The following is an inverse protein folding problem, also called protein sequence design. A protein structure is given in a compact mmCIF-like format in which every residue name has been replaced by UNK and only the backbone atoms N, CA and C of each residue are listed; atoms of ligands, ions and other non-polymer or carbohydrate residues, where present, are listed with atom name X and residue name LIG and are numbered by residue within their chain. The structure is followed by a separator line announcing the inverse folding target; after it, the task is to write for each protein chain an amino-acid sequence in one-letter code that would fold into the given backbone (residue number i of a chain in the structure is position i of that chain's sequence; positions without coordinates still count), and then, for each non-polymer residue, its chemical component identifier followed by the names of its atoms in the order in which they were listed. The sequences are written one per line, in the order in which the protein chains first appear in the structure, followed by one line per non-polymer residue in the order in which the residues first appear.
data_IF_752713802962
#
_entry.id   IF_752713802962
#
_cell.length_a   1.000
_cell.length_b   1.000
_cell.length_c   1.000
_cell.angle_alpha   90.00
_cell.angle_beta   90.00
_cell.angle_gamma   90.00
#
_symmetry.space_group_name_H-M   'P 1'
#
loop_
_entity.id
_entity.type
_entity.pdbx_description
1 polymer ?
#
# COMPACT_ATOMS: atom_id res chain seq x y z
N UNK A 1 47.66 18.08 -41.46
CA UNK A 1 46.34 18.46 -40.67
C UNK A 1 45.53 17.17 -40.49
N UNK A 2 44.93 16.98 -39.36
CA UNK A 2 44.01 15.82 -38.77
C UNK A 2 42.91 16.64 -38.89
N UNK A 3 41.80 15.17 -39.05
CA UNK A 3 40.29 15.70 -39.13
C UNK A 3 40.25 15.21 -37.42
N UNK A 4 39.13 15.91 -36.74
CA UNK A 4 38.08 15.99 -35.29
C UNK A 4 36.97 15.08 -35.48
N UNK A 5 37.31 13.72 -34.94
CA UNK A 5 35.75 13.02 -34.49
C UNK A 5 35.10 13.13 -34.11
N UNK A 6 33.52 13.79 -34.91
CA UNK A 6 32.44 13.62 -34.06
C UNK A 6 31.72 12.67 -33.09
N UNK A 7 31.84 12.62 -31.93
CA UNK A 7 31.63 11.91 -30.75
C UNK A 7 29.66 12.62 -30.53
N UNK A 8 28.83 11.65 -31.40
CA UNK A 8 27.60 11.51 -31.15
C UNK A 8 26.99 11.21 -29.69
N UNK A 9 26.42 12.17 -28.80
CA UNK A 9 25.77 12.06 -27.56
C UNK A 9 24.74 10.74 -27.88
N UNK A 10 24.86 9.93 -26.80
CA UNK A 10 23.90 8.84 -26.55
C UNK A 10 23.60 9.23 -25.23
N UNK A 11 21.88 9.99 -25.01
CA UNK A 11 21.27 9.93 -23.93
C UNK A 11 20.61 8.82 -23.99
N UNK A 12 20.56 7.49 -22.98
CA UNK A 12 20.56 6.93 -22.69
C UNK A 12 19.24 7.40 -21.53
N UNK A 13 18.04 7.57 -22.03
CA UNK A 13 17.09 8.28 -21.43
C UNK A 13 15.96 6.39 -21.43
N UNK A 14 16.49 5.92 -20.44
CA UNK A 14 15.99 4.70 -19.87
C UNK A 14 14.53 5.14 -19.42
N UNK A 15 13.57 5.40 -20.10
CA UNK A 15 12.21 4.94 -19.51
C UNK A 15 11.89 3.61 -18.65
N UNK A 16 12.07 3.68 -17.22
CA UNK A 16 11.74 2.80 -16.76
C UNK A 16 10.29 2.38 -16.55
N UNK A 17 9.74 1.38 -17.86
CA UNK A 17 8.01 0.80 -18.29
C UNK A 17 7.62 0.95 -16.72
N UNK A 18 6.33 1.24 -16.40
CA UNK A 18 5.78 0.91 -15.44
C UNK A 18 5.59 -0.83 -15.88
N UNK A 19 5.96 -1.36 -15.22
CA UNK A 19 5.85 -2.76 -14.92
C UNK A 19 4.41 -3.15 -14.57
N UNK A 20 3.38 -3.74 -15.28
CA UNK A 20 2.39 -4.81 -15.15
C UNK A 20 3.11 -5.62 -14.16
N UNK A 21 3.04 -5.11 -13.01
CA UNK A 21 3.18 -6.86 -11.84
C UNK A 21 2.50 -8.11 -12.19
N UNK A 22 2.64 -8.79 -13.23
CA UNK A 22 1.53 -9.55 -13.42
C UNK A 22 0.92 -10.86 -11.88
N UNK A 23 2.40 -10.84 -11.31
CA UNK A 23 2.07 -11.38 -10.08
C UNK A 23 0.97 -10.85 -9.44
N UNK A 24 0.49 -9.35 -9.21
CA UNK A 24 -0.16 -8.93 -8.42
C UNK A 24 -1.69 -8.89 -9.03
N UNK A 25 -1.51 -8.48 -10.50
CA UNK A 25 -2.71 -9.14 -11.09
C UNK A 25 -3.26 -10.21 -11.06
N UNK A 26 -2.57 -11.13 -11.01
CA UNK A 26 -2.87 -12.13 -10.51
C UNK A 26 -3.63 -13.01 -9.21
N UNK A 27 -2.91 -11.88 -8.28
CA UNK A 27 -3.54 -12.41 -7.18
C UNK A 27 -4.55 -11.11 -6.45
N UNK A 28 -4.56 -10.45 -6.96
CA UNK A 28 -5.57 -9.27 -7.44
C UNK A 28 -7.00 -10.08 -7.78
N UNK A 29 -6.81 -10.60 -9.07
CA UNK A 29 -7.34 -11.49 -9.78
C UNK A 29 -8.32 -12.91 -9.03
N UNK A 30 -7.46 -12.90 -8.43
CA UNK A 30 -8.23 -14.56 -7.55
C UNK A 30 -8.51 -13.84 -6.33
N UNK A 31 -8.23 -12.71 -5.93
CA UNK A 31 -9.11 -11.72 -4.31
C UNK A 31 -10.42 -11.24 -4.73
N UNK A 32 -10.38 -11.22 -6.27
CA UNK A 32 -11.66 -10.11 -6.46
C UNK A 32 -12.44 -10.76 -7.76
N UNK A 33 -11.89 -11.83 -8.31
CA UNK A 33 -12.51 -12.30 -9.66
C UNK A 33 -11.98 -11.65 -10.97
N UNK A 34 -12.59 -12.15 -12.19
CA UNK A 34 -12.43 -11.32 -13.57
C UNK A 34 -12.78 -9.77 -13.42
N UNK A 35 -13.39 -9.53 -12.67
CA UNK A 35 -13.58 -7.75 -12.88
C UNK A 35 -12.99 -6.91 -11.75
N UNK A 36 -12.32 -6.44 -11.50
CA UNK A 36 -11.12 -5.71 -10.54
C UNK A 36 -12.15 -5.02 -10.16
N UNK A 37 -12.64 -4.14 -8.60
CA UNK A 37 -12.97 -2.78 -8.23
C UNK A 37 -11.91 -1.84 -8.75
N UNK A 38 -12.68 -1.02 -8.67
CA UNK A 38 -11.69 0.52 -8.66
C UNK A 38 -10.52 0.04 -7.10
N UNK A 39 -9.77 0.86 -6.91
CA UNK A 39 -8.60 0.24 -6.03
C UNK A 39 -7.68 1.48 -6.63
N UNK A 40 -7.18 2.53 -4.79
CA UNK A 40 -5.84 2.58 -4.99
C UNK A 40 -4.70 1.76 -4.91
N UNK A 41 -3.43 2.08 -4.69
CA UNK A 41 -2.31 1.01 -4.66
C UNK A 41 -1.01 1.57 -4.44
N UNK A 42 -0.42 1.24 -3.07
CA UNK A 42 0.81 1.49 -2.68
C UNK A 42 2.07 0.47 -2.50
N UNK A 43 2.97 0.37 -3.20
CA UNK A 43 4.18 -0.82 -2.78
C UNK A 43 4.66 0.14 -1.56
N UNK A 44 5.29 -1.14 -0.47
CA UNK A 44 6.33 -0.80 0.35
C UNK A 44 6.74 -2.33 0.97
N UNK A 45 8.00 -2.60 1.30
CA UNK A 45 8.36 -3.38 1.98
C UNK A 45 8.13 -3.15 3.53
N UNK A 46 7.33 -3.81 3.84
CA UNK A 46 6.61 -3.52 5.02
C UNK A 46 7.17 -4.83 6.09
N UNK A 47 8.02 -5.75 5.74
CA UNK A 47 8.64 -6.92 6.80
C UNK A 47 9.90 -6.67 6.76
N UNK A 48 10.41 -5.82 5.62
CA UNK A 48 12.24 -5.41 5.64
C UNK A 48 12.63 -6.87 4.63
N UNK A 49 11.96 -7.63 3.86
CA UNK A 49 13.10 -8.82 3.24
C UNK A 49 13.42 -8.41 1.62
N UNK A 50 12.95 -6.73 1.42
CA UNK A 50 13.64 -6.45 -0.25
C UNK A 50 12.73 -6.50 -0.94
N UNK A 51 11.47 -7.32 -0.61
CA UNK A 51 10.58 -7.12 -1.91
C UNK A 51 9.36 -6.62 -1.20
N UNK A 52 8.65 -5.58 -1.89
CA UNK A 52 7.82 -4.74 -1.69
C UNK A 52 6.13 -5.82 -1.50
N UNK A 53 5.61 -5.27 -0.77
CA UNK A 53 4.34 -6.05 -0.02
C UNK A 53 3.46 -4.46 -0.79
N UNK A 54 2.18 -4.92 -1.04
CA UNK A 54 1.26 -4.63 -1.97
C UNK A 54 -0.27 -4.14 -1.13
N UNK A 55 -0.52 -2.53 -0.66
CA UNK A 55 -1.23 -2.40 0.31
C UNK A 55 -2.66 -1.30 -1.19
N UNK A 56 -3.35 -2.24 -1.12
CA UNK A 56 -4.43 -2.06 -2.04
C UNK A 56 -5.85 -1.42 -1.29
N UNK A 57 -6.33 -0.23 -1.36
CA UNK A 57 -7.46 0.47 -0.85
C UNK A 57 -8.55 0.01 -1.74
N UNK A 58 -9.41 -0.64 -2.03
CA UNK A 58 -10.20 -1.36 -2.76
C UNK A 58 -12.01 -0.45 -2.43
N UNK A 59 -12.44 0.26 -3.27
CA UNK A 59 -13.48 1.00 -3.92
C UNK A 59 -14.69 0.42 -4.41
N UNK A 60 -15.43 0.86 -4.34
CA UNK A 60 -17.17 0.56 -5.19
C UNK A 60 -17.60 -0.17 -3.49
N UNK A 61 -19.22 -0.32 -4.20
CA UNK A 61 -20.32 -1.07 -3.37
C UNK A 61 -20.18 -2.14 -2.82
N UNK A 62 -18.95 -2.83 -2.89
CA UNK A 62 -19.12 -3.89 -2.48
C UNK A 62 -18.22 -3.89 -1.31
N UNK A 63 -17.04 -2.83 -1.17
CA UNK A 63 -15.97 -2.73 -0.14
C UNK A 63 -16.20 -1.33 0.43
N UNK A 64 -16.97 -0.31 -0.13
CA UNK A 64 -17.22 0.71 0.98
C UNK A 64 -18.33 0.69 1.63
N UNK A 65 -18.34 1.45 2.91
CA UNK A 65 -19.61 1.61 3.17
C UNK A 65 -19.68 2.92 4.11
N UNK A 66 -20.20 3.55 4.94
CA UNK A 66 -20.42 5.11 5.35
C UNK A 66 -19.41 5.20 6.13
N UNK A 67 -18.74 4.56 6.62
CA UNK A 67 -17.67 4.32 7.42
C UNK A 67 -16.08 4.47 6.91
N UNK A 68 -16.13 3.97 5.60
CA UNK A 68 -14.73 3.90 4.58
C UNK A 68 -14.68 2.04 3.88
N UNK A 69 -13.53 2.52 3.71
CA UNK A 69 -13.53 1.31 2.40
C UNK A 69 -12.31 0.38 2.79
N UNK A 70 -12.36 -0.95 2.07
CA UNK A 70 -11.20 -2.18 2.90
C UNK A 70 -10.02 -1.62 2.04
N UNK A 71 -9.14 -2.25 3.27
CA UNK A 71 -7.69 -2.22 2.53
C UNK A 71 -7.50 -3.47 2.95
N UNK A 72 -6.95 -3.76 1.63
CA UNK A 72 -6.10 -5.36 1.52
C UNK A 72 -4.72 -5.27 1.29
N UNK A 73 -3.88 -6.39 2.61
CA UNK A 73 -2.33 -6.07 2.52
C UNK A 73 -1.95 -7.25 2.11
N UNK A 74 -1.27 -7.30 0.52
CA UNK A 74 -0.78 -8.56 0.56
C UNK A 74 0.73 -8.78 0.23
N UNK A 75 1.36 -9.68 0.76
CA UNK A 75 2.63 -9.87 1.00
C UNK A 75 3.29 -10.41 -0.74
N UNK A 76 4.39 -9.56 -0.21
CA UNK A 76 5.08 -9.85 -1.92
C UNK A 76 6.25 -11.11 -1.68
N UNK A 77 6.60 -11.41 -3.02
CA UNK A 77 7.59 -12.78 -2.92
C UNK A 77 8.06 -12.40 -3.99
N UNK A 78 9.45 -13.57 -4.14
CA UNK A 78 10.04 -13.23 -5.76
C UNK A 78 8.69 -13.60 -6.98
N UNK A 79 7.90 -14.80 -6.49
CA UNK A 79 7.80 -15.22 -7.47
C UNK A 79 5.77 -14.82 -7.11
N UNK A 80 5.18 -14.09 -5.93
CA UNK A 80 3.71 -14.13 -6.18
C UNK A 80 3.34 -12.78 -5.17
N UNK A 81 2.36 -12.48 -4.63
CA UNK A 81 1.57 -11.51 -4.21
C UNK A 81 0.64 -12.78 -3.43
N UNK A 82 0.66 -12.57 -1.96
CA UNK A 82 -0.20 -13.18 -1.08
C UNK A 82 -1.14 -12.97 0.19
N UNK A 83 -2.79 -13.27 -0.29
CA UNK A 83 -2.92 -12.37 0.64
C UNK A 83 -3.19 -12.37 2.23
N UNK A 84 -2.13 -11.18 3.12
CA UNK A 84 -2.29 -11.58 4.17
C UNK A 84 -3.24 -11.35 4.98
N UNK A 85 -3.79 -10.09 5.35
CA UNK A 85 -5.08 -9.57 6.23
C UNK A 85 -5.70 -8.53 4.97
N UNK A 86 -6.99 -8.03 5.73
CA UNK A 86 -7.79 -6.92 5.51
C UNK A 86 -8.63 -6.20 5.94
N UNK A 87 -8.10 -5.46 6.29
CA UNK A 87 -8.98 -3.92 7.12
C UNK A 87 -9.91 -3.57 6.53
N UNK A 88 -11.22 -3.26 7.33
CA UNK A 88 -12.61 -2.89 6.70
C UNK A 88 -12.42 -1.68 7.24
N UNK A 89 -13.80 -0.70 7.08
CA UNK A 89 -13.66 0.53 7.30
C UNK A 89 -12.69 1.91 7.40
N UNK A 90 -11.42 1.43 6.39
CA UNK A 90 -10.90 2.21 6.71
C UNK A 90 -10.79 3.05 5.58
N UNK A 91 -10.27 4.99 6.71
CA UNK A 91 -10.39 6.19 5.81
C UNK A 91 -8.96 6.70 5.95
N UNK A 92 -8.70 7.44 4.52
CA UNK A 92 -7.55 7.67 4.18
C UNK A 92 -7.18 8.89 4.72
N UNK A 93 -5.99 9.26 5.05
CA UNK A 93 -4.69 8.71 4.65
C UNK A 93 -4.49 7.27 5.40
N UNK A 94 -3.83 6.69 4.45
CA UNK A 94 -3.00 5.21 5.10
C UNK A 94 -1.76 5.61 4.59
N UNK A 95 -1.10 5.38 6.19
CA UNK A 95 0.28 5.98 6.67
C UNK A 95 1.07 4.65 7.21
N UNK A 96 2.13 4.23 6.46
CA UNK A 96 3.45 3.20 6.84
C UNK A 96 3.98 4.28 8.44
N UNK A 97 4.46 3.68 9.40
CA UNK A 97 5.16 3.96 10.55
C UNK A 97 6.08 3.65 10.77
N UNK A 98 7.09 4.60 11.08
CA UNK A 98 8.33 4.28 11.61
C UNK A 98 8.59 2.98 12.35
N UNK A 99 7.19 2.71 13.15
CA UNK A 99 7.63 1.57 14.34
C UNK A 99 7.51 0.21 13.23
N UNK A 100 7.69 -0.60 14.34
CA UNK A 100 7.46 -2.06 13.83
C UNK A 100 6.76 -3.18 14.92
N UNK A 101 5.63 -3.79 14.95
CA UNK A 101 5.53 -5.04 15.53
C UNK A 101 5.30 -6.51 14.75
N UNK A 102 6.12 -7.27 15.25
CA UNK A 102 5.59 -8.68 14.74
C UNK A 102 6.90 -8.90 13.34
N UNK A 103 7.63 -7.78 13.53
CA UNK A 103 8.69 -8.10 11.78
C UNK A 103 8.02 -7.17 11.13
N UNK A 104 6.89 -6.84 11.25
CA UNK A 104 5.61 -5.97 10.07
C UNK A 104 5.74 -4.45 10.35
N UNK A 105 5.77 -3.54 9.66
CA UNK A 105 5.52 -2.06 9.68
C UNK A 105 4.32 -2.05 10.51
N UNK A 106 4.18 -1.17 11.46
CA UNK A 106 2.48 -0.45 11.77
C UNK A 106 2.10 0.09 11.09
N UNK A 107 0.79 0.08 10.68
CA UNK A 107 -0.06 1.32 9.71
C UNK A 107 -0.68 1.92 10.77
N UNK A 108 -0.70 2.88 9.86
CA UNK A 108 -1.76 4.12 10.41
C UNK A 108 -3.16 4.42 9.80
N UNK A 109 -4.46 4.35 10.30
CA UNK A 109 -5.37 5.31 9.33
C UNK A 109 -6.33 5.60 10.31
N UNK A 110 -7.40 6.21 9.32
CA UNK A 110 -8.27 6.94 9.62
C UNK A 110 -9.49 6.29 10.29
N UNK A 111 -10.11 5.82 11.43
CA UNK A 111 -11.19 5.33 11.58
C UNK A 111 -12.34 6.08 12.24
N UNK A 112 -13.78 5.84 11.34
CA UNK A 112 -14.51 6.88 12.03
C UNK A 112 -15.24 6.42 13.29
N UNK A 113 -15.22 7.54 14.32
CA UNK A 113 -15.39 7.64 15.62
C UNK A 113 -14.62 7.35 16.28
N UNK A 114 -13.37 7.11 16.19
CA UNK A 114 -12.02 6.49 16.73
C UNK A 114 -10.68 7.51 16.28
N UNK A 115 -11.02 8.01 15.33
CA UNK A 115 -10.02 8.93 14.41
C UNK A 115 -8.53 7.96 13.91
N UNK A 116 -7.30 8.47 13.94
CA UNK A 116 -5.95 8.24 13.54
C UNK A 116 -5.52 7.06 14.84
N UNK A 117 -5.85 5.60 14.16
CA UNK A 117 -5.69 4.69 15.21
C UNK A 117 -4.74 3.69 14.24
N UNK A 118 -3.65 3.21 15.23
CA UNK A 118 -2.81 2.52 15.36
C UNK A 118 -2.68 0.93 14.37
N UNK A 119 -3.03 0.00 13.27
CA UNK A 119 -2.96 -1.11 12.98
C UNK A 119 -1.60 -1.64 13.37
N UNK A 120 -1.50 -2.06 14.72
CA UNK A 120 -0.32 -2.77 14.82
C UNK A 120 -0.35 -4.24 13.94
N UNK A 121 0.72 -4.94 13.12
CA UNK A 121 0.79 -5.68 13.04
C UNK A 121 0.91 -7.19 14.03
N UNK A 122 0.13 -8.25 13.54
CA UNK A 122 -0.04 -9.74 13.83
C UNK A 122 0.98 -10.79 13.62
N UNK A 123 0.75 -12.00 13.89
CA UNK A 123 0.97 -13.37 13.30
C UNK A 123 0.14 -13.08 12.02
N UNK A 124 -0.83 -13.09 11.81
CA UNK A 124 -1.78 -13.19 11.16
C UNK A 124 -2.11 -12.06 10.15
N UNK A 125 -1.64 -10.77 10.21
CA UNK A 125 -1.39 -9.46 9.27
C UNK A 125 -2.08 -8.33 10.32
N UNK A 126 -2.80 -7.75 9.60
CA UNK A 126 -3.29 -6.54 10.30
C UNK A 126 -5.08 -6.33 11.04
N UNK A 127 -5.33 -6.15 12.26
CA UNK A 127 -6.59 -6.04 12.38
C UNK A 127 -7.76 -5.82 11.59
N UNK A 128 -8.87 -6.77 11.80
CA UNK A 128 -10.04 -6.81 10.61
C UNK A 128 -10.98 -5.35 10.73
N UNK A 129 -10.76 -4.67 12.14
CA UNK A 129 -11.64 -3.55 12.19
C UNK A 129 -10.43 -2.70 13.10
N UNK A 130 -10.45 -1.34 12.37
CA UNK A 130 -9.48 -0.43 12.83
C UNK A 130 -9.96 0.32 13.91
N UNK A 131 -11.57 0.23 13.88
CA UNK A 131 -12.35 0.97 15.08
C UNK A 131 -12.13 0.83 16.66
N UNK A 132 -11.70 -0.39 16.68
CA UNK A 132 -11.16 -1.28 18.12
C UNK A 132 -9.82 -1.18 18.32
N UNK A 133 -9.00 0.28 17.65
CA UNK A 133 -7.81 -0.47 18.24
C UNK A 133 -7.43 1.03 18.79
N UNK A 134 -6.12 1.36 19.51
CA UNK A 134 -5.79 2.59 19.93
C UNK A 134 -5.40 3.49 18.93
N UNK A 135 -5.51 4.78 19.66
CA UNK A 135 -5.26 5.96 18.43
C UNK A 135 -3.71 5.64 18.71
N UNK A 136 -3.49 6.36 17.51
CA UNK A 136 -2.11 6.80 17.52
C UNK A 136 -1.70 8.28 17.74
N UNK A 137 -0.16 8.14 18.19
CA UNK A 137 0.73 9.38 18.86
C UNK A 137 0.80 10.06 18.21
N UNK A 138 1.03 11.44 19.03
CA UNK A 138 1.42 12.33 17.91
C UNK A 138 2.61 12.05 17.07
N UNK A 139 3.51 11.52 18.35
CA UNK A 139 4.94 11.19 17.51
C UNK A 139 5.27 9.94 16.15
N UNK A 140 4.05 8.91 16.64
CA UNK A 140 3.61 7.76 15.45
C UNK A 140 3.31 8.19 14.29
N UNK A 141 2.57 9.87 14.11
CA UNK A 141 2.29 10.54 13.08
C UNK A 141 3.30 11.41 12.49
N UNK A 142 4.00 11.78 13.32
CA UNK A 142 5.08 12.60 12.86
C UNK A 142 6.18 11.81 12.37
N UNK A 143 6.38 10.30 12.94
CA UNK A 143 7.35 9.48 12.17
C UNK A 143 6.69 8.32 11.11
N UNK A 144 5.74 9.00 10.74
CA UNK A 144 4.86 8.36 9.64
C UNK A 144 4.77 8.96 8.06
N UNK A 145 4.88 8.10 7.18
CA UNK A 145 4.81 8.22 5.90
C UNK A 145 3.52 8.31 4.95
N UNK A 146 3.10 8.63 4.47
CA UNK A 146 1.60 9.18 3.70
C UNK A 146 2.04 7.98 2.51
N UNK A 147 1.16 6.80 2.74
CA UNK A 147 1.60 5.81 1.49
C UNK A 147 -0.14 6.55 0.11
N UNK A 148 -0.86 6.58 1.17
CA UNK A 148 -2.05 6.80 -0.18
C UNK A 148 -2.73 8.13 0.81
N UNK A 149 -3.72 8.54 -0.11
CA UNK A 149 -4.39 10.14 0.24
C UNK A 149 -5.65 9.83 -1.10
N UNK A 150 -6.69 10.86 0.04
CA UNK A 150 -8.26 10.94 -0.70
C UNK A 150 -7.21 11.15 -2.05
N UNK A 151 -8.26 11.33 -3.34
CA UNK A 151 -7.87 12.28 -4.47
C UNK A 151 -8.58 13.53 -3.98
N UNK A 152 -7.58 14.62 -4.50
CA UNK A 152 -8.15 16.05 -4.01
C UNK A 152 -9.10 16.11 -5.15
N UNK A 153 -10.56 16.84 -4.60
CA UNK A 153 -11.83 16.65 -5.37
C UNK A 153 -11.37 17.81 -6.69
N UNK A 154 -11.21 17.38 -7.74
CA UNK A 154 -11.30 18.49 -8.89
C UNK A 154 -12.57 18.96 -8.48
#
# INVERSE_FOLDING_TARGET
MRPYPLILAGLLTGCASVSHDTRLNDALSEQFGSELPRYQSALYDLNGDGVDDALIYAQGPNWCGSAGCTLFVLQGSEHAFTLRSKTTIVQLPLRVSAHSTDGWRDLIVHARGAGDVVLRATDSGYPLNPSMQRPATATELQSSEILLEYPENP
#
